data_IF_338584142746
#
_entry.id   IF_338584142746
#
_cell.length_a   1.000
_cell.length_b   1.000
_cell.length_c   1.000
_cell.angle_alpha   90.00
_cell.angle_beta   90.00
_cell.angle_gamma   90.00
#
_symmetry.space_group_name_H-M   'P 1'
#
loop_
_entity.id
_entity.type
_entity.pdbx_description
1 polymer ?
#
# COMPACT_ATOMS: atom_id res chain seq x y z
N UNK A 1 3.22 -12.49 -20.95
CA UNK A 1 3.25 -12.58 -19.67
C UNK A 1 1.54 -13.41 -19.22
N UNK A 2 1.51 -14.46 -18.37
CA UNK A 2 0.38 -15.51 -18.22
C UNK A 2 -0.37 -14.44 -16.92
N UNK A 3 -1.77 -14.46 -17.36
CA UNK A 3 -2.85 -14.49 -16.80
C UNK A 3 -3.56 -15.54 -16.04
N UNK A 4 -3.55 -15.30 -14.47
CA UNK A 4 -3.70 -15.93 -13.81
C UNK A 4 -5.74 -15.52 -12.89
N UNK A 5 -5.84 -16.73 -12.77
CA UNK A 5 -7.70 -16.28 -12.58
C UNK A 5 -7.85 -17.28 -11.54
N UNK A 6 -8.41 -15.99 -10.03
CA UNK A 6 -8.47 -16.88 -8.88
C UNK A 6 -9.95 -17.06 -8.41
N UNK A 7 -9.77 -18.34 -7.84
CA UNK A 7 -11.60 -18.43 -7.29
C UNK A 7 -12.27 -17.39 -6.72
N UNK A 8 -13.67 -17.19 -6.64
CA UNK A 8 -14.24 -16.08 -6.40
C UNK A 8 -15.16 -16.86 -5.10
N UNK A 9 -14.68 -17.07 -4.24
CA UNK A 9 -15.70 -17.38 -3.37
C UNK A 9 -17.15 -16.31 -3.29
N UNK A 10 -18.16 -16.74 -3.34
CA UNK A 10 -18.87 -16.43 -3.42
C UNK A 10 -20.02 -16.41 -2.22
N UNK A 11 -19.51 -16.82 -1.63
CA UNK A 11 -20.51 -16.84 -0.03
C UNK A 11 -19.89 -15.73 0.92
N UNK A 12 -18.35 -15.52 1.06
CA UNK A 12 -17.81 -15.39 1.84
C UNK A 12 -17.21 -13.77 0.94
N UNK A 13 -17.35 -13.97 -0.21
CA UNK A 13 -16.83 -12.27 -0.89
C UNK A 13 -15.41 -11.95 -1.16
N UNK A 14 -14.79 -13.31 -1.15
CA UNK A 14 -13.46 -13.51 -1.20
C UNK A 14 -12.42 -13.91 -2.12
N UNK A 15 -12.02 -13.37 -2.64
CA UNK A 15 -10.89 -14.08 -3.37
C UNK A 15 -9.21 -14.08 -2.70
N UNK A 16 -8.70 -15.49 -2.74
CA UNK A 16 -7.65 -15.69 -2.32
C UNK A 16 -6.57 -16.32 -3.20
N UNK A 17 -5.26 -16.07 -3.50
CA UNK A 17 -4.38 -16.34 -4.04
C UNK A 17 -2.86 -16.31 -3.57
N UNK A 18 -2.19 -17.04 -4.00
CA UNK A 18 -0.48 -17.35 -3.44
C UNK A 18 0.37 -16.71 -4.65
N UNK A 19 1.18 -16.46 -3.82
CA UNK A 19 2.37 -15.50 -4.84
C UNK A 19 3.92 -16.55 -4.29
N UNK A 20 4.23 -17.24 -5.19
CA UNK A 20 5.53 -18.19 -4.59
C UNK A 20 6.86 -17.72 -5.35
N UNK A 21 6.57 -17.20 -5.95
CA UNK A 21 7.61 -16.00 -7.13
C UNK A 21 7.78 -14.56 -6.60
N UNK A 22 9.32 -14.17 -6.90
CA UNK A 22 9.58 -12.90 -6.62
C UNK A 22 8.83 -11.64 -7.16
N UNK A 23 7.86 -11.34 -6.86
CA UNK A 23 6.95 -10.34 -7.91
C UNK A 23 6.58 -8.92 -7.09
N UNK A 24 6.88 -7.83 -7.71
CA UNK A 24 6.51 -5.98 -6.97
C UNK A 24 5.16 -5.62 -7.13
N UNK A 25 4.12 -6.73 -7.56
CA UNK A 25 3.34 -5.87 -8.25
C UNK A 25 2.21 -7.16 -8.63
N UNK A 26 1.01 -6.71 -8.27
CA UNK A 26 -0.25 -7.40 -8.74
C UNK A 26 -0.92 -6.32 -9.44
N UNK A 27 -1.05 -6.59 -11.13
CA UNK A 27 -2.22 -6.00 -11.88
C UNK A 27 -3.66 -7.02 -11.43
N UNK A 28 -5.01 -6.41 -11.57
CA UNK A 28 -5.68 -7.32 -11.59
C UNK A 28 -6.98 -7.05 -12.35
N UNK A 29 -8.21 -7.32 -12.98
CA UNK A 29 -9.21 -6.97 -13.38
C UNK A 29 -10.59 -8.30 -12.27
N UNK A 30 -11.43 -7.37 -11.55
CA UNK A 30 -12.52 -7.53 -11.36
C UNK A 30 -14.09 -7.59 -12.55
N UNK A 31 -14.58 -8.58 -12.58
CA UNK A 31 -15.80 -8.52 -13.32
C UNK A 31 -17.48 -9.20 -12.47
N UNK A 32 -18.24 -8.49 -12.99
CA UNK A 32 -19.59 -9.21 -13.15
C UNK A 32 -20.19 -9.36 -14.19
N UNK A 33 -21.00 -10.21 -14.68
CA UNK A 33 -21.38 -10.97 -15.84
C UNK A 33 -20.25 -10.07 -17.30
N UNK A 34 -19.19 -10.01 -17.26
CA UNK A 34 -18.45 -9.79 -18.12
C UNK A 34 -17.97 -8.21 -17.91
N UNK A 35 -18.66 -7.04 -17.08
CA UNK A 35 -18.59 -5.66 -17.05
C UNK A 35 -17.14 -5.46 -15.61
N UNK A 36 -16.84 -4.80 -15.76
CA UNK A 36 -15.66 -4.03 -15.24
C UNK A 36 -16.33 -3.70 -13.66
N UNK A 37 -15.83 -4.26 -12.15
CA UNK A 37 -16.38 -4.04 -11.39
C UNK A 37 -14.91 -3.01 -10.43
N UNK A 38 -15.46 -2.05 -9.82
CA UNK A 38 -14.39 -1.02 -9.37
C UNK A 38 -14.47 -0.96 -7.41
N UNK A 39 -13.23 -1.69 -7.41
CA UNK A 39 -12.61 -2.22 -5.67
C UNK A 39 -12.61 -1.39 -5.02
N UNK A 40 -12.94 0.09 -5.04
CA UNK A 40 -12.54 0.82 -4.13
C UNK A 40 -12.77 0.85 -2.29
N UNK A 41 -13.97 0.54 -2.57
CA UNK A 41 -13.77 -0.12 -1.00
C UNK A 41 -13.57 -1.36 -0.51
N UNK A 42 -14.05 -2.55 -1.13
CA UNK A 42 -12.93 -3.88 -1.29
C UNK A 42 -11.20 -3.76 -0.27
N UNK A 43 -11.45 -4.58 0.49
CA UNK A 43 -10.17 -4.35 1.97
C UNK A 43 -9.55 -5.67 0.62
N UNK A 44 -7.70 -5.75 0.60
CA UNK A 44 -6.98 -6.20 0.67
C UNK A 44 -5.82 -6.50 1.76
N UNK A 45 -5.60 -7.77 2.31
CA UNK A 45 -4.72 -8.24 3.05
C UNK A 45 -3.63 -9.01 2.73
N UNK A 46 -2.29 -8.56 2.68
CA UNK A 46 -1.28 -9.39 2.36
C UNK A 46 -0.89 -9.74 3.15
N UNK A 47 -0.39 -11.47 3.17
CA UNK A 47 0.03 -12.13 4.65
C UNK A 47 1.27 -12.86 3.89
N UNK A 48 2.40 -12.57 4.87
CA UNK A 48 3.62 -13.82 4.51
C UNK A 48 3.59 -14.77 5.31
N UNK A 49 3.48 -16.28 4.49
CA UNK A 49 2.55 -17.62 4.92
C UNK A 49 4.46 -18.44 5.03
N UNK A 50 4.61 -18.67 6.22
CA UNK A 50 5.52 -19.61 6.47
C UNK A 50 5.31 -20.74 6.85
N UNK A 51 5.80 -21.97 6.45
CA UNK A 51 5.50 -23.11 6.80
C UNK A 51 5.97 -23.66 8.33
N UNK A 52 5.03 -24.18 8.98
CA UNK A 52 4.65 -24.08 10.84
C UNK A 52 4.83 -23.07 11.00
N UNK A 53 4.67 -22.00 10.90
CA UNK A 53 4.74 -20.42 11.77
C UNK A 53 3.51 -19.59 11.74
N UNK A 54 3.75 -19.14 12.12
CA UNK A 54 2.69 -17.71 12.31
C UNK A 54 2.51 -17.31 11.45
N UNK A 55 1.64 -16.81 10.05
CA UNK A 55 1.10 -15.97 8.95
C UNK A 55 1.90 -14.56 9.82
N UNK A 56 2.52 -13.01 8.94
CA UNK A 56 2.80 -12.24 8.92
C UNK A 56 1.82 -11.19 8.54
N UNK A 57 0.99 -10.44 8.38
CA UNK A 57 0.75 -9.72 7.99
C UNK A 57 1.77 -8.56 7.70
N UNK A 58 1.49 -8.74 6.59
CA UNK A 58 2.53 -7.45 6.16
C UNK A 58 1.36 -6.14 5.79
N UNK A 59 0.16 -6.20 5.33
CA UNK A 59 -0.54 -4.76 5.40
C UNK A 59 -1.72 -5.49 5.27
N UNK A 60 -2.97 -4.68 5.19
CA UNK A 60 -4.36 -4.75 4.95
C UNK A 60 -5.24 -3.46 5.20
N UNK A 61 -5.28 -2.91 3.68
CA UNK A 61 -6.38 -1.76 3.64
C UNK A 61 -6.95 -1.82 2.64
N UNK A 62 -7.85 -0.46 2.14
CA UNK A 62 -8.73 -0.54 1.14
C UNK A 62 -8.26 -0.68 -0.62
N UNK A 63 -8.68 -0.58 -1.61
CA UNK A 63 -8.53 -0.05 -2.62
C UNK A 63 -7.89 1.06 -2.65
N UNK A 64 -9.29 1.81 -2.48
CA UNK A 64 -9.36 3.25 -2.54
C UNK A 64 -7.99 4.11 -1.74
N UNK A 65 -7.33 3.75 -0.60
CA UNK A 65 -6.03 3.62 0.07
C UNK A 65 -5.16 3.49 -0.68
N UNK A 66 -4.69 2.71 -1.03
CA UNK A 66 -3.61 1.60 -1.86
C UNK A 66 -3.49 2.52 -3.16
N UNK A 67 -4.53 3.03 -3.79
CA UNK A 67 -4.72 3.85 -5.43
C UNK A 67 -4.18 5.16 -4.74
N UNK A 68 -4.39 5.75 -3.26
CA UNK A 68 -4.09 7.45 -3.40
C UNK A 68 -2.42 7.30 -3.14
N UNK A 69 -1.99 6.44 -1.91
CA UNK A 69 -0.82 6.12 -2.26
C UNK A 69 -0.12 5.65 -3.32
N UNK A 70 -0.40 4.94 -4.14
CA UNK A 70 0.62 4.73 -5.31
C UNK A 70 0.49 5.88 -6.39
N UNK A 71 -0.81 6.69 -6.18
CA UNK A 71 -0.97 7.75 -7.08
C UNK A 71 0.14 9.22 -6.80
N UNK A 72 0.47 9.54 -5.30
CA UNK A 72 1.07 10.17 -4.68
C UNK A 72 2.37 10.12 -4.88
N UNK A 73 2.96 8.77 -5.23
CA UNK A 73 4.39 8.69 -5.44
C UNK A 73 4.58 8.71 -6.84
N UNK A 74 3.88 7.77 -7.87
CA UNK A 74 4.08 7.36 -9.12
C UNK A 74 3.21 8.53 -10.40
N UNK A 75 2.77 9.52 -10.06
CA UNK A 75 2.43 10.63 -10.60
C UNK A 75 1.46 9.87 -11.88
N UNK A 76 0.85 8.53 -11.78
CA UNK A 76 0.33 8.47 -13.03
C UNK A 76 -0.92 7.53 -12.13
N UNK A 77 -2.10 7.32 -13.00
CA UNK A 77 -2.98 6.99 -13.47
C UNK A 77 -3.20 5.25 -12.65
N UNK A 78 -2.37 4.39 -11.97
CA UNK A 78 -2.55 3.06 -11.88
C UNK A 78 -3.37 2.79 -10.85
N UNK A 79 -4.72 2.51 -11.50
CA UNK A 79 -6.16 2.37 -10.78
C UNK A 79 -6.27 1.14 -10.28
N UNK A 80 -5.10 0.03 -10.97
CA UNK A 80 -5.38 -1.74 -11.06
C UNK A 80 -4.18 -2.45 -10.38
N UNK A 81 -3.50 -1.79 -9.84
CA UNK A 81 -2.17 -2.37 -9.02
C UNK A 81 -2.43 -2.30 -7.56
N UNK A 82 -1.48 -3.56 -7.01
CA UNK A 82 -1.39 -3.95 -5.83
C UNK A 82 -0.12 -4.06 -5.64
N UNK A 83 0.83 -3.09 -4.87
CA UNK A 83 1.72 -3.05 -4.57
C UNK A 83 2.05 -4.77 -3.41
N UNK A 84 3.34 -5.12 -4.32
CA UNK A 84 3.85 -6.42 -3.25
C UNK A 84 4.97 -5.65 -2.44
N UNK A 85 5.21 -5.55 -1.05
CA UNK A 85 6.55 -5.89 -0.51
C UNK A 85 6.93 -7.48 0.12
N UNK A 86 8.17 -7.41 -0.15
CA UNK A 86 8.84 -8.77 0.40
C UNK A 86 9.53 -8.23 1.86
N UNK A 87 9.36 -6.78 2.27
CA UNK A 87 10.51 -6.46 2.75
C UNK A 87 9.49 -6.96 4.07
N UNK A 88 10.68 -7.30 5.50
CA UNK A 88 10.32 -6.73 6.58
C UNK A 88 9.78 -5.69 7.23
N UNK A 89 9.43 -5.46 8.63
CA UNK A 89 9.13 -4.03 9.56
C UNK A 89 10.88 -3.32 9.62
N UNK A 90 11.57 -3.63 9.33
CA UNK A 90 13.07 -3.71 9.22
C UNK A 90 13.47 -3.03 7.92
N UNK A 91 13.11 -3.16 7.00
CA UNK A 91 13.48 -2.91 5.73
C UNK A 91 14.06 -4.12 5.38
N UNK A 92 14.29 -5.47 5.80
CA UNK A 92 15.44 -6.47 5.11
C UNK A 92 14.21 -7.23 4.01
N UNK A 93 15.11 -7.37 3.14
CA UNK A 93 14.58 -8.24 1.56
C UNK A 93 14.08 -9.70 2.23
N UNK A 94 12.77 -9.75 2.32
CA UNK A 94 12.82 -11.37 2.15
C UNK A 94 12.88 -12.03 1.25
N UNK A 95 13.75 -13.30 1.27
CA UNK A 95 13.79 -14.21 0.13
C UNK A 95 12.44 -15.42 0.37
N UNK A 96 11.56 -14.52 -0.72
CA UNK A 96 10.17 -16.51 -0.84
C UNK A 96 11.56 -17.53 -1.64
N UNK A 97 11.24 -18.82 -0.63
CA UNK A 97 11.89 -20.05 -0.76
C UNK A 97 10.37 -20.76 -0.54
N UNK A 98 10.49 -22.07 -0.97
CA UNK A 98 9.74 -23.36 -0.68
C UNK A 98 9.07 -23.53 0.73
N UNK A 99 9.31 -22.57 1.43
CA UNK A 99 8.73 -22.90 2.86
C UNK A 99 8.40 -21.20 3.48
N UNK A 100 8.73 -20.43 1.99
CA UNK A 100 7.95 -19.09 2.25
C UNK A 100 6.87 -18.59 0.84
N UNK A 101 5.32 -18.44 0.98
CA UNK A 101 4.82 -17.85 0.27
C UNK A 101 4.00 -16.25 0.42
N UNK A 102 3.78 -15.72 -0.19
CA UNK A 102 2.64 -14.83 0.08
C UNK A 102 1.38 -14.91 -0.14
N UNK A 103 0.17 -14.73 0.84
CA UNK A 103 -0.94 -15.05 0.43
C UNK A 103 -1.84 -13.52 0.11
N UNK A 104 -2.54 -13.29 -0.74
CA UNK A 104 -3.03 -12.42 -1.27
C UNK A 104 -4.74 -12.76 -0.95
N UNK A 105 -4.80 -11.84 0.16
CA UNK A 105 -6.90 -11.75 0.00
C UNK A 105 -7.51 -11.10 -0.28
N UNK A 106 -8.68 -10.24 -0.94
CA UNK A 106 -9.34 -9.80 -1.12
C UNK A 106 -10.92 -10.10 -0.47
N UNK A 107 -11.52 -8.85 0.12
CA UNK A 107 -12.60 -9.09 0.73
C UNK A 107 -13.70 -7.60 -0.08
N UNK A 108 -14.09 -8.51 -0.94
CA UNK A 108 -15.09 -7.58 -1.32
C UNK A 108 -16.23 -6.77 -1.07
N UNK A 109 -16.69 -5.45 -0.75
CA UNK A 109 -17.18 -4.79 0.09
C UNK A 109 -18.87 -5.40 -0.59
N UNK A 110 -20.18 -5.12 0.52
CA UNK A 110 -21.05 -5.93 -0.26
C UNK A 110 -22.22 -5.37 -1.73
N UNK A 111 -21.70 -3.85 -1.67
CA UNK A 111 -22.24 -3.93 -2.86
C UNK A 111 -21.01 -3.65 -3.84
N UNK A 112 -20.32 -4.23 -3.93
CA UNK A 112 -19.37 -4.88 -4.82
C UNK A 112 -19.34 -6.02 -5.52
N UNK A 113 -20.34 -6.84 -6.50
CA UNK A 113 -20.56 -8.56 -6.54
C UNK A 113 -19.70 -8.27 -7.55
N UNK A 114 -18.54 -9.54 -7.28
CA UNK A 114 -17.53 -9.91 -8.05
C UNK A 114 -18.08 -11.65 -8.83
N UNK A 115 -17.68 -11.91 -9.80
CA UNK A 115 -18.15 -13.38 -10.51
C UNK A 115 -16.87 -14.00 -10.99
N UNK A 116 -16.06 -12.82 -11.37
CA UNK A 116 -14.47 -13.27 -11.95
C UNK A 116 -13.88 -12.46 -11.54
N UNK A 117 -12.26 -13.08 -10.92
CA UNK A 117 -11.23 -12.56 -11.02
C UNK A 117 -9.96 -12.48 -11.52
N UNK A 118 -9.49 -11.83 -12.12
CA UNK A 118 -7.96 -11.94 -13.30
C UNK A 118 -7.26 -11.25 -12.84
N UNK A 119 -5.80 -11.94 -12.33
CA UNK A 119 -4.45 -11.16 -12.10
C UNK A 119 -3.22 -11.79 -12.68
N UNK A 120 -2.39 -10.69 -12.70
CA UNK A 120 -0.95 -11.01 -13.52
C UNK A 120 0.00 -10.15 -12.33
N UNK A 121 0.76 -11.36 -12.18
CA UNK A 121 2.33 -10.87 -11.19
C UNK A 121 3.49 -10.51 -12.08
N UNK A 122 3.55 -9.05 -11.75
CA UNK A 122 4.95 -8.18 -12.09
C UNK A 122 5.70 -8.90 -11.07
N UNK A 123 7.04 -8.78 -11.92
CA UNK A 123 8.14 -9.81 -11.23
C UNK A 123 9.28 -8.33 -11.81
N UNK A 124 10.49 -8.02 -10.96
CA UNK A 124 11.32 -7.37 -11.16
C UNK A 124 12.23 -7.72 -11.95
N UNK A 125 12.44 -6.93 -13.56
CA UNK A 125 13.15 -7.25 -14.41
C UNK A 125 13.30 -8.77 -15.34
N UNK A 126 12.11 -8.22 -16.27
CA UNK A 126 12.16 -8.70 -17.67
C UNK A 126 10.52 -8.73 -18.27
N UNK A 127 10.30 -7.21 -18.20
CA UNK A 127 9.02 -7.03 -19.39
C UNK A 127 9.99 -6.26 -20.16
N UNK A 128 9.92 -6.60 -21.59
CA UNK A 128 10.06 -6.11 -22.68
C UNK A 128 8.81 -5.24 -23.29
N UNK A 129 8.74 -4.17 -23.17
CA UNK A 129 7.45 -3.09 -23.29
C UNK A 129 7.29 -1.79 -22.20
N UNK A 130 7.75 -1.20 -22.66
CA UNK A 130 7.94 0.44 -21.89
C UNK A 130 6.56 0.57 -20.86
N UNK A 131 7.02 0.72 -19.38
CA UNK A 131 6.73 1.07 -18.10
C UNK A 131 5.69 0.28 -17.55
N UNK A 132 5.89 -0.49 -16.64
CA UNK A 132 7.02 -0.01 -15.48
C UNK A 132 7.00 -0.67 -14.47
N UNK A 133 8.66 -0.92 -14.62
CA UNK A 133 9.91 -1.69 -13.50
C UNK A 133 10.31 -0.45 -12.66
N UNK A 134 9.26 -0.29 -11.71
CA UNK A 134 9.99 0.82 -10.87
C UNK A 134 9.55 -0.20 -9.36
N UNK A 135 10.85 -0.58 -8.70
CA UNK A 135 11.18 -1.18 -7.76
C UNK A 135 10.26 -1.87 -6.63
N UNK A 136 10.70 -2.49 -5.48
CA UNK A 136 9.45 -3.22 -4.51
C UNK A 136 9.18 -1.67 -3.92
N UNK A 137 7.51 -1.64 -3.90
CA UNK A 137 6.86 -0.29 -3.47
C UNK A 137 6.74 -1.19 -2.25
N UNK A 138 7.16 -0.48 -0.83
CA UNK A 138 6.85 -1.12 0.12
C UNK A 138 6.50 0.23 0.98
N UNK A 139 5.39 -0.29 1.67
CA UNK A 139 4.63 0.44 2.54
C UNK A 139 3.64 -0.03 4.21
N UNK A 140 4.72 1.29 5.17
CA UNK A 140 4.15 0.41 6.34
C UNK A 140 2.81 1.89 6.68
N UNK A 141 2.01 1.38 7.73
CA UNK A 141 0.64 2.06 7.85
C UNK A 141 0.83 2.14 9.79
N UNK A 142 0.41 3.21 9.99
CA UNK A 142 0.75 3.98 11.51
C UNK A 142 -0.68 5.05 11.56
N UNK A 143 -1.16 4.00 12.73
CA UNK A 143 -2.38 5.14 13.16
C UNK A 143 -1.77 6.18 13.97
N UNK A 144 -2.40 6.88 14.21
CA UNK A 144 -2.42 8.41 14.76
C UNK A 144 -3.63 8.84 15.76
N UNK A 145 -3.98 8.73 16.35
CA UNK A 145 -5.15 9.38 17.14
C UNK A 145 -5.00 10.81 17.97
N UNK A 146 -4.04 11.52 18.15
CA UNK A 146 -3.40 12.41 19.12
C UNK A 146 -2.38 13.18 18.43
N UNK A 147 -1.13 12.56 19.87
CA UNK A 147 0.28 13.18 19.33
C UNK A 147 1.32 11.79 19.43
N UNK A 148 1.75 11.75 17.87
CA UNK A 148 2.74 10.52 18.06
C UNK A 148 3.70 10.64 17.41
N UNK A 149 5.33 10.69 17.54
CA UNK A 149 6.46 10.59 16.96
C UNK A 149 6.53 9.20 15.68
N UNK A 150 6.57 9.48 15.13
CA UNK A 150 6.79 8.16 13.45
C UNK A 150 8.17 8.57 13.26
N UNK A 151 8.75 7.65 13.77
CA UNK A 151 10.11 7.49 13.11
C UNK A 151 10.11 6.44 11.34
N UNK A 152 10.59 7.44 10.71
CA UNK A 152 10.48 7.18 9.03
C UNK A 152 11.26 5.88 8.78
N UNK A 153 12.58 5.81 9.58
CA UNK A 153 13.01 4.46 9.51
C UNK A 153 13.93 4.67 8.27
N UNK A 154 13.73 3.73 6.83
CA UNK A 154 14.33 3.84 5.88
C UNK A 154 13.26 4.30 5.26
N UNK A 155 12.10 4.36 5.16
CA UNK A 155 11.30 4.81 4.42
C UNK A 155 10.86 6.91 3.76
N UNK A 156 11.40 6.98 3.03
CA UNK A 156 11.75 8.53 2.41
C UNK A 156 10.07 9.13 2.26
N UNK A 157 9.42 8.52 2.48
CA UNK A 157 8.51 9.31 1.90
C UNK A 157 7.63 9.34 2.77
N UNK A 158 6.50 10.27 3.69
CA UNK A 158 4.85 9.93 4.29
C UNK A 158 4.02 10.58 3.84
N UNK A 159 3.22 9.86 3.77
CA UNK A 159 1.89 10.31 2.99
C UNK A 159 0.67 9.89 4.17
N UNK A 160 0.04 11.22 4.00
CA UNK A 160 -1.43 11.49 5.06
C UNK A 160 -2.67 11.24 4.06
N UNK A 161 -3.65 10.16 3.89
CA UNK A 161 -4.17 10.38 3.26
C UNK A 161 -5.68 10.87 3.59
N UNK A 162 -6.08 10.66 4.76
CA UNK A 162 -7.19 11.66 5.63
C UNK A 162 -6.52 12.83 6.22
N UNK A 163 -6.70 13.75 5.93
CA UNK A 163 -6.10 14.93 6.46
C UNK A 163 -7.27 16.08 7.18
N UNK A 164 -8.55 14.95 6.86
CA UNK A 164 -9.31 15.73 7.92
C UNK A 164 -8.86 16.15 9.13
N UNK A 165 -8.58 14.78 9.81
CA UNK A 165 -8.17 15.13 11.23
C UNK A 165 -6.76 15.56 11.61
N UNK A 166 -6.12 15.48 10.49
CA UNK A 166 -4.78 16.42 11.15
C UNK A 166 -4.31 17.83 11.39
N UNK A 167 -3.56 17.53 12.05
CA UNK A 167 -3.36 19.19 12.77
C UNK A 167 -2.46 19.71 12.61
N UNK A 168 -0.81 18.87 12.51
CA UNK A 168 0.37 19.22 12.14
C UNK A 168 1.08 18.34 12.12
N UNK A 169 2.30 18.42 11.07
CA UNK A 169 3.17 17.74 10.45
C UNK A 169 4.87 18.22 11.59
N UNK A 170 5.47 17.88 11.92
CA UNK A 170 6.66 18.24 12.12
C UNK A 170 7.92 17.53 11.69
N UNK A 171 8.81 17.96 11.19
CA UNK A 171 9.79 16.83 11.04
C UNK A 171 11.27 17.31 11.40
N UNK A 172 12.49 16.84 12.17
CA UNK A 172 13.59 17.10 12.71
C UNK A 172 14.36 17.26 10.91
N UNK A 173 14.31 17.84 10.44
CA UNK A 173 15.07 17.45 9.14
C UNK A 173 16.74 17.50 9.28
N UNK A 174 17.86 16.17 8.77
CA UNK A 174 19.08 16.28 9.41
C UNK A 174 19.62 17.59 8.40
N UNK A 175 19.40 18.49 7.48
CA UNK A 175 20.18 19.25 6.70
C UNK A 175 19.57 20.61 6.85
N UNK A 176 18.17 20.74 7.13
CA UNK A 176 17.63 22.29 6.24
C UNK A 176 16.49 22.68 7.11
N UNK A 177 16.49 22.34 8.76
CA UNK A 177 15.88 22.81 9.71
C UNK A 177 14.65 22.33 9.92
N UNK A 178 13.96 22.19 10.61
CA UNK A 178 12.12 21.84 10.73
C UNK A 178 11.70 22.19 9.91
N UNK A 179 10.82 20.52 9.12
CA UNK A 179 9.69 21.41 8.59
C UNK A 179 8.54 21.55 9.43
N UNK A 180 8.23 22.39 9.50
CA UNK A 180 6.58 22.44 10.27
C UNK A 180 5.66 22.95 9.49
N UNK A 181 4.37 21.72 9.24
CA UNK A 181 3.55 22.31 8.51
C UNK A 181 2.08 22.43 9.28
N UNK A 182 1.76 23.24 9.41
CA UNK A 182 0.31 23.92 10.14
C UNK A 182 -1.00 23.26 9.58
N UNK A 183 -2.03 23.34 10.19
CA UNK A 183 -3.22 22.75 9.48
C UNK A 183 -3.51 23.68 8.14
N UNK A 184 -2.84 25.17 8.55
CA UNK A 184 -3.54 26.39 7.62
C UNK A 184 -2.72 26.15 6.38
N UNK A 185 -1.84 26.03 6.55
CA UNK A 185 -0.49 25.39 5.21
C UNK A 185 -0.78 24.11 4.81
N UNK A 186 -1.58 23.33 5.52
CA UNK A 186 -1.45 21.94 5.01
C UNK A 186 -3.08 21.95 3.98
N UNK A 187 -3.82 22.80 4.05
CA UNK A 187 -5.00 23.28 3.47
C UNK A 187 -4.64 24.33 2.47
N UNK A 188 -3.99 24.64 2.23
CA UNK A 188 -3.82 25.99 0.96
C UNK A 188 -2.53 25.17 0.27
N UNK A 189 -1.49 24.06 0.67
CA UNK A 189 -0.55 23.52 -0.58
C UNK A 189 -1.59 22.11 -0.64
N UNK A 190 -1.91 21.55 -0.28
CA UNK A 190 -2.25 19.57 -0.67
C UNK A 190 -4.32 19.53 -0.58
N UNK A 191 -4.61 19.96 -1.62
CA UNK A 191 -5.69 19.03 -1.85
C UNK A 191 -6.38 18.15 -1.55
N UNK A 192 -5.79 16.73 -1.65
CA UNK A 192 -6.24 15.44 -1.60
C UNK A 192 -5.51 14.82 -0.46
N UNK A 193 -4.10 14.82 -0.36
CA UNK A 193 -3.18 13.94 0.57
C UNK A 193 -2.22 14.54 0.70
N UNK A 194 -1.40 14.62 1.75
CA UNK A 194 -0.73 15.24 2.37
C UNK A 194 0.30 14.41 1.53
N UNK A 195 1.87 14.81 0.99
CA UNK A 195 2.92 13.64 0.77
C UNK A 195 4.64 14.66 1.07
N UNK A 196 5.24 14.09 1.71
CA UNK A 196 6.29 14.60 2.37
C UNK A 196 7.71 13.45 2.07
N UNK A 197 8.41 14.38 1.51
CA UNK A 197 9.66 13.65 1.61
C UNK A 197 10.96 13.67 2.60
N UNK A 198 11.18 12.79 3.72
CA UNK A 198 12.11 12.79 4.64
C UNK A 198 13.82 12.35 4.39
N UNK A 199 14.43 12.41 5.38
CA UNK A 199 15.62 11.80 5.32
C UNK A 199 15.59 10.61 5.80
N UNK A 200 16.75 9.55 5.84
CA UNK A 200 16.63 8.17 6.42
C UNK A 200 16.31 8.23 8.13
N UNK A 201 15.57 7.73 8.98
CA UNK A 201 15.55 7.29 9.91
C UNK A 201 15.69 9.13 10.87
N UNK A 202 14.71 9.65 10.02
CA UNK A 202 14.04 11.05 11.03
C UNK A 202 12.78 10.84 11.56
N UNK A 203 12.67 11.42 12.70
CA UNK A 203 11.40 11.48 13.99
C UNK A 203 10.60 12.81 12.69
N UNK A 204 8.79 12.19 12.37
CA UNK A 204 8.00 12.61 12.18
C UNK A 204 7.25 13.18 12.95
N UNK A 205 6.97 14.32 14.36
CA UNK A 205 5.92 14.34 14.75
C UNK A 205 4.03 14.76 14.01
N UNK A 206 3.39 13.56 14.37
CA UNK A 206 1.98 13.84 13.68
C UNK A 206 1.16 13.98 15.11
N UNK A 207 0.31 15.18 14.55
CA UNK A 207 -0.55 15.65 15.96
C UNK A 207 -2.24 15.76 14.99
N UNK A 208 -2.79 14.98 15.27
CA UNK A 208 -4.57 14.61 15.12
C UNK A 208 -5.38 14.46 16.14
N UNK A 209 -6.59 15.51 15.50
CA UNK A 209 -7.58 15.59 16.78
C UNK A 209 -9.13 14.00 16.43
N UNK A 210 -8.68 13.18 16.16
CA UNK A 210 -8.87 12.03 15.79
C UNK A 210 -8.38 10.90 14.93
N UNK A 211 -8.57 9.85 14.43
CA UNK A 211 -8.16 8.91 13.81
C UNK A 211 -7.33 9.29 12.42
N UNK A 212 -5.98 9.56 12.34
CA UNK A 212 -5.53 9.90 10.92
C UNK A 212 -4.48 8.32 10.79
N UNK A 213 -4.49 7.80 9.38
CA UNK A 213 -3.13 7.38 9.05
C UNK A 213 -2.48 7.41 8.14
N UNK A 214 -1.45 7.57 8.95
CA UNK A 214 0.15 7.74 8.25
C UNK A 214 0.93 6.41 7.79
N UNK A 215 1.35 6.46 6.30
CA UNK A 215 1.85 5.79 5.45
C UNK A 215 3.46 6.25 5.50
N UNK A 216 4.12 5.39 5.60
CA UNK A 216 5.48 5.72 5.28
C UNK A 216 5.78 4.92 4.12
N UNK A 217 6.38 5.20 2.69
CA UNK A 217 6.35 4.64 1.78
C UNK A 217 8.14 4.51 1.25
N UNK A 218 8.44 3.43 0.68
CA UNK A 218 9.59 3.65 -0.24
C UNK A 218 9.06 2.77 -1.31
N UNK A 219 10.31 3.62 -2.39
CA UNK A 219 10.49 2.69 -3.93
C UNK A 219 11.04 3.02 -4.34
#
# INVERSE_FOLDING_TARGET
>A
MSRNYAIVDGVNKTVQFSIDDACSSISYDARKNGQHVPLEKSTISVDLVRKGKTDVSLYSDTFSNLRKIVSSIFDKQISKLIPISFQNQQGIDLALNDQVSVKVTIKFHADESVDSFQYEMNKLGKSKGDKINTLPFTFKKVEVDTVKEVDTEYYKDVVVIDKANLVSLASETPKDGDIFLTREFIDSEFETFVHLQTGLNQTVEVKSNGVTNVYLVQY
#
